data_IF_986765645943
#
_entry.id   IF_986765645943
#
_cell.length_a   1.000
_cell.length_b   1.000
_cell.length_c   1.000
_cell.angle_alpha   90.00
_cell.angle_beta   90.00
_cell.angle_gamma   90.00
#
_symmetry.space_group_name_H-M   'P 1'
#
loop_
_entity.id
_entity.type
_entity.pdbx_description
1 polymer ?
#
# COMPACT_ATOMS: atom_id res chain seq x y z
N UNK A 1 7.49 7.46 -7.25
CA UNK A 1 6.92 6.16 -7.25
C UNK A 1 7.07 5.65 -8.87
N UNK A 2 7.24 4.15 -8.40
CA UNK A 2 8.09 3.37 -9.57
C UNK A 2 7.14 2.66 -10.16
N UNK A 3 6.82 3.09 -11.68
CA UNK A 3 6.00 2.37 -12.04
C UNK A 3 5.48 1.07 -12.26
N UNK A 4 6.48 0.43 -11.69
CA UNK A 4 6.76 -1.37 -11.85
C UNK A 4 5.92 -1.82 -10.56
N UNK A 5 6.20 -0.90 -9.68
CA UNK A 5 5.65 -1.44 -7.80
C UNK A 5 3.68 -0.84 -8.30
N UNK A 6 3.46 0.34 -8.53
CA UNK A 6 1.94 0.14 -9.38
C UNK A 6 1.88 -1.37 -9.97
N UNK A 7 1.80 -1.47 -11.10
CA UNK A 7 1.65 -2.94 -11.59
C UNK A 7 1.74 -4.33 -11.15
N UNK A 8 2.74 -4.41 -10.16
CA UNK A 8 2.58 -5.63 -9.23
C UNK A 8 1.78 -5.11 -7.74
N UNK A 9 1.47 -4.08 -7.69
CA UNK A 9 0.48 -4.20 -6.65
C UNK A 9 -1.23 -4.32 -7.33
N UNK A 10 -1.30 -3.78 -8.60
CA UNK A 10 -2.68 -4.26 -9.21
C UNK A 10 -2.61 -5.29 -9.84
N UNK A 11 -1.84 -6.66 -9.44
CA UNK A 11 -1.75 -8.03 -9.77
C UNK A 11 -2.38 -8.64 -8.50
N UNK A 12 -2.54 -7.72 -7.49
CA UNK A 12 -2.69 -7.96 -5.78
C UNK A 12 -4.56 -7.85 -5.47
N UNK A 13 -4.35 -6.19 -5.75
CA UNK A 13 -5.75 -5.41 -5.79
C UNK A 13 -5.73 -4.96 -7.22
N UNK A 14 -7.16 -5.29 -7.56
CA UNK A 14 -7.09 -5.38 -9.04
C UNK A 14 -8.57 -4.17 -9.34
N UNK A 15 -8.83 -3.62 -8.52
CA UNK A 15 -9.80 -2.66 -8.24
C UNK A 15 -8.95 -1.35 -8.44
N UNK A 16 -8.55 -0.32 -8.91
CA UNK A 16 -7.86 0.89 -8.91
C UNK A 16 -8.43 1.53 -7.45
N UNK A 17 -9.71 2.02 -7.25
CA UNK A 17 -10.24 2.74 -6.44
C UNK A 17 -9.87 2.30 -4.58
N UNK A 18 -9.56 1.27 -5.03
CA UNK A 18 -9.44 0.22 -3.57
C UNK A 18 -7.96 0.73 -3.22
N UNK A 19 -7.25 0.11 -4.17
CA UNK A 19 -5.59 0.58 -4.41
C UNK A 19 -5.23 1.59 -4.07
N UNK A 20 -5.58 2.59 -4.79
CA UNK A 20 -5.32 4.26 -4.35
C UNK A 20 -5.24 4.29 -2.85
N UNK A 21 -7.10 4.00 -2.31
CA UNK A 21 -7.62 4.17 -0.97
C UNK A 21 -6.34 3.28 0.15
N UNK A 22 -6.36 2.40 -0.38
CA UNK A 22 -5.54 1.25 0.44
C UNK A 22 -4.00 2.34 0.74
N UNK A 23 -3.30 2.92 -0.13
CA UNK A 23 -2.08 3.33 -0.75
C UNK A 23 -1.99 4.50 0.33
N UNK A 24 -3.17 5.67 0.10
CA UNK A 24 -3.36 6.65 0.76
C UNK A 24 -3.42 6.63 2.09
N UNK A 25 -4.06 5.74 2.46
CA UNK A 25 -4.41 5.54 4.05
C UNK A 25 -3.08 5.04 4.59
N UNK A 26 -1.92 4.13 4.13
CA UNK A 26 -1.31 3.86 4.52
C UNK A 26 0.23 4.56 4.22
N UNK A 27 0.04 5.33 3.59
CA UNK A 27 0.70 6.42 3.43
C UNK A 27 1.00 7.50 4.33
N UNK A 28 -0.34 7.66 5.10
CA UNK A 28 -0.54 8.49 5.73
C UNK A 28 0.00 7.87 7.16
N UNK A 29 0.14 6.59 7.04
CA UNK A 29 0.33 6.04 8.55
C UNK A 29 1.87 6.31 9.13
N UNK A 30 2.61 5.55 7.67
CA UNK A 30 3.85 5.81 7.19
C UNK A 30 4.45 7.49 7.73
N UNK A 31 3.69 8.25 7.10
CA UNK A 31 3.99 9.73 7.40
C UNK A 31 3.96 10.30 8.97
N UNK A 32 3.24 9.57 9.59
CA UNK A 32 2.69 9.28 11.36
C UNK A 32 3.68 8.89 11.90
N UNK A 33 4.64 8.21 11.34
CA UNK A 33 5.89 7.66 12.07
C UNK A 33 5.35 5.92 11.73
N UNK A 34 4.69 5.44 11.83
CA UNK A 34 4.60 4.12 11.43
C UNK A 34 5.40 3.12 11.20
N UNK A 35 5.81 2.55 11.59
CA UNK A 35 7.26 1.61 11.08
C UNK A 35 6.89 0.82 9.75
N UNK A 36 7.57 1.12 9.02
CA UNK A 36 6.93 -0.11 7.41
C UNK A 36 7.52 -1.56 7.93
N UNK A 37 6.49 -2.14 7.65
CA UNK A 37 6.45 -3.56 7.41
C UNK A 37 7.24 -4.32 6.54
N UNK A 38 8.04 -3.62 5.48
CA UNK A 38 8.83 -3.92 4.46
C UNK A 38 10.17 -3.49 4.74
N UNK A 39 11.26 -4.27 4.95
CA UNK A 39 12.40 -3.88 5.09
C UNK A 39 13.40 -3.87 4.15
N UNK A 40 14.38 -2.47 3.82
CA UNK A 40 14.32 -1.56 2.52
C UNK A 40 16.01 -1.24 3.00
N UNK A 41 16.69 -1.43 2.06
CA UNK A 41 18.40 -1.11 2.63
C UNK A 41 18.57 0.44 1.89
N UNK A 42 17.62 0.45 1.16
CA UNK A 42 17.21 1.90 0.05
C UNK A 42 15.95 3.04 0.87
N UNK A 43 16.77 4.31 0.92
CA UNK A 43 15.53 5.01 1.33
C UNK A 43 14.10 5.31 0.52
N UNK A 44 13.61 4.70 0.54
CA UNK A 44 12.25 4.63 0.00
C UNK A 44 11.31 5.57 0.43
N UNK A 45 10.36 6.19 -0.65
CA UNK A 45 9.16 7.14 -0.67
C UNK A 45 8.34 6.57 0.51
N UNK A 46 7.19 7.15 1.09
CA UNK A 46 6.38 6.21 1.87
C UNK A 46 5.27 5.95 0.70
N UNK A 47 5.08 6.41 -0.29
CA UNK A 47 4.16 5.67 -1.50
C UNK A 47 4.70 4.42 -1.89
N UNK A 48 6.22 4.43 -2.23
CA UNK A 48 6.68 2.92 -2.70
C UNK A 48 6.81 1.71 -1.50
N UNK A 49 7.11 2.60 -0.20
CA UNK A 49 7.02 1.47 1.14
C UNK A 49 5.50 0.59 0.74
N UNK A 50 4.47 1.73 0.91
CA UNK A 50 3.32 1.14 0.31
C UNK A 50 2.86 0.21 0.05
N UNK A 51 2.97 0.62 -1.81
CA UNK A 51 3.14 -0.48 -2.59
C UNK A 51 3.62 -1.52 -2.66
N UNK A 52 5.17 -1.48 -1.92
CA UNK A 52 5.67 -2.87 -1.55
C UNK A 52 5.22 -4.12 -0.23
N UNK A 53 4.46 -3.23 0.69
CA UNK A 53 3.45 -3.80 1.62
C UNK A 53 2.37 -4.97 1.10
N UNK A 54 1.80 -3.95 0.19
CA UNK A 54 0.44 -4.50 -0.12
C UNK A 54 1.36 -5.75 -1.57
N UNK A 55 2.08 -5.42 -2.75
CA UNK A 55 2.93 -6.35 -3.22
C UNK A 55 3.33 -7.80 -2.33
N UNK A 56 3.89 -7.91 -1.36
CA UNK A 56 4.45 -8.65 -0.27
C UNK A 56 3.36 -8.80 0.14
N UNK A 57 1.73 -8.38 0.34
CA UNK A 57 1.00 -8.97 1.03
C UNK A 57 1.00 -9.15 2.29
N UNK A 58 1.71 -7.83 2.73
CA UNK A 58 2.00 -6.85 4.71
C UNK A 58 0.61 -6.64 4.79
N UNK A 59 -0.17 -6.02 3.86
CA UNK A 59 -1.52 -5.32 4.38
C UNK A 59 -2.66 -5.84 3.90
N UNK A 60 -3.31 -6.03 3.99
CA UNK A 60 -5.01 -6.41 3.44
C UNK A 60 -6.13 -5.86 3.57
N UNK A 61 -6.87 -5.31 2.57
CA UNK A 61 -8.05 -4.30 2.69
C UNK A 61 -9.26 -5.28 3.52
N UNK A 62 -10.05 -4.85 3.88
CA UNK A 62 -11.59 -5.11 4.31
C UNK A 62 -12.16 -4.39 3.22
N UNK A 63 -13.16 -4.67 2.44
CA UNK A 63 -14.74 -3.88 2.05
C UNK A 63 -15.19 -3.64 3.34
N UNK A 64 -15.53 -2.60 3.92
CA UNK A 64 -16.38 -2.26 5.15
C UNK A 64 -17.80 -2.48 4.33
N UNK A 65 -18.58 -3.68 4.45
CA UNK A 65 -19.92 -4.12 4.39
C UNK A 65 -20.32 -2.66 4.97
N UNK A 66 -21.17 -1.85 4.09
CA UNK A 66 -21.52 -0.79 4.31
C UNK A 66 -22.81 -1.01 5.40
N UNK A 67 -22.46 -1.02 6.63
CA UNK A 67 -23.68 -1.53 7.94
C UNK A 67 -24.80 -0.68 7.32
N UNK A 68 -26.14 -1.55 6.83
CA UNK A 68 -27.54 -2.09 6.15
C UNK A 68 -28.63 -0.86 7.46
#
# INVERSE_FOLDING_TARGET
MRDDYLKEAHKVIPDANILINVVSRRVKQLRRGQRALVESLEKLSPEDIALREIIEGKITYQEAEAAK
#
